data_IF_828344410005
#
_entry.id   IF_828344410005
#
_cell.length_a   1.000
_cell.length_b   1.000
_cell.length_c   1.000
_cell.angle_alpha   90.00
_cell.angle_beta   90.00
_cell.angle_gamma   90.00
#
_symmetry.space_group_name_H-M   'P 1'
#
loop_
_entity.id
_entity.type
_entity.pdbx_description
1 polymer ?
#
# COMPACT_ATOMS: atom_id res chain seq x y z
N UNK A 1 32.35 -1.90 -7.15
CA UNK A 1 32.27 -1.33 -8.97
C UNK A 1 32.77 -2.66 -9.59
N UNK A 2 33.71 -3.24 -9.23
CA UNK A 2 34.11 -4.71 -9.85
C UNK A 2 33.43 -5.34 -10.23
N UNK A 3 32.33 -5.72 -8.74
CA UNK A 3 31.20 -6.81 -8.75
C UNK A 3 30.04 -6.47 -9.88
N UNK A 4 29.79 -5.30 -10.05
CA UNK A 4 28.53 -4.50 -11.20
C UNK A 4 29.41 -4.52 -12.77
N UNK A 5 30.64 -4.16 -12.84
CA UNK A 5 30.90 -3.99 -14.02
C UNK A 5 31.46 -5.69 -14.60
N UNK A 6 32.27 -6.43 -13.80
CA UNK A 6 32.44 -7.61 -14.59
C UNK A 6 31.41 -9.14 -14.58
N UNK A 7 30.18 -8.47 -14.55
CA UNK A 7 28.99 -9.73 -14.17
C UNK A 7 28.81 -9.76 -16.29
N UNK A 8 28.62 -11.56 -16.15
CA UNK A 8 28.60 -11.69 -17.53
C UNK A 8 27.53 -12.96 -17.19
N UNK A 9 26.75 -13.03 -18.24
CA UNK A 9 25.15 -14.41 -18.71
C UNK A 9 25.60 -14.94 -19.86
N UNK A 10 24.92 -16.03 -19.51
CA UNK A 10 24.78 -17.09 -20.10
C UNK A 10 23.19 -17.69 -19.98
N UNK A 11 22.47 -18.23 -21.52
CA UNK A 11 21.15 -18.50 -21.18
C UNK A 11 21.62 -20.35 -21.20
N UNK A 12 20.64 -20.78 -20.32
CA UNK A 12 20.76 -21.86 -20.16
C UNK A 12 19.88 -22.69 -21.41
N UNK A 13 20.56 -23.41 -22.13
CA UNK A 13 19.52 -24.28 -23.06
C UNK A 13 19.95 -25.70 -22.92
N UNK A 14 18.73 -26.42 -22.04
CA UNK A 14 18.60 -28.09 -21.55
C UNK A 14 19.58 -27.97 -20.41
N UNK A 15 19.58 -27.15 -20.01
CA UNK A 15 20.88 -27.28 -18.75
C UNK A 15 22.69 -26.99 -18.93
N UNK A 16 22.71 -26.49 -20.55
CA UNK A 16 24.06 -26.34 -20.91
C UNK A 16 23.72 -24.97 -20.89
N UNK A 17 24.79 -23.97 -20.38
CA UNK A 17 24.85 -22.15 -20.60
C UNK A 17 25.67 -22.64 -21.96
N UNK A 18 25.16 -21.52 -22.56
CA UNK A 18 25.50 -21.39 -24.37
C UNK A 18 25.20 -19.61 -24.63
N UNK A 19 26.01 -18.59 -25.19
CA UNK A 19 25.64 -17.73 -25.53
C UNK A 19 27.06 -16.50 -24.22
N UNK A 20 27.73 -15.90 -24.62
CA UNK A 20 28.29 -14.77 -23.54
C UNK A 20 27.40 -13.61 -23.74
N UNK A 21 26.93 -13.02 -22.47
CA UNK A 21 25.95 -11.71 -22.48
C UNK A 21 26.57 -10.87 -21.97
N UNK A 22 27.70 -9.74 -22.22
CA UNK A 22 28.50 -8.66 -21.46
C UNK A 22 27.16 -7.33 -21.29
N UNK A 23 26.23 -7.14 -20.15
CA UNK A 23 25.70 -6.36 -20.06
C UNK A 23 26.02 -4.65 -20.18
N UNK A 24 25.78 -4.07 -20.98
CA UNK A 24 26.51 -2.71 -21.08
C UNK A 24 25.43 -1.82 -19.93
N UNK A 25 24.15 -2.47 -19.40
CA UNK A 25 23.22 -1.43 -18.31
C UNK A 25 22.29 -2.06 -17.57
N UNK A 26 22.28 -1.58 -16.99
CA UNK A 26 21.02 -2.25 -15.95
C UNK A 26 21.62 -3.08 -14.59
N UNK A 27 20.94 -3.84 -13.49
CA UNK A 27 21.49 -4.66 -12.23
C UNK A 27 20.78 -6.28 -12.97
N UNK A 28 21.18 -7.05 -12.22
CA UNK A 28 21.00 -8.53 -12.00
C UNK A 28 19.91 -8.69 -11.19
N UNK A 29 18.62 -9.03 -11.51
CA UNK A 29 17.38 -9.52 -11.09
C UNK A 29 18.06 -10.64 -10.02
N UNK A 30 17.91 -10.79 -9.09
CA UNK A 30 17.91 -11.53 -7.59
C UNK A 30 19.50 -11.19 -7.17
N UNK A 31 19.92 -10.40 -7.62
CA UNK A 31 20.97 -10.21 -7.08
C UNK A 31 21.09 -9.60 -5.52
N UNK A 32 22.17 -9.70 -4.49
CA UNK A 32 22.09 -9.07 -3.52
C UNK A 32 22.03 -7.64 -3.11
N UNK A 33 23.25 -7.11 -4.37
CA UNK A 33 23.32 -5.97 -4.22
C UNK A 33 22.33 -4.83 -4.87
N UNK A 34 21.77 -5.18 -5.96
CA UNK A 34 20.64 -4.80 -6.86
C UNK A 34 19.92 -3.77 -6.12
N UNK A 35 19.13 -4.32 -5.12
CA UNK A 35 18.45 -3.31 -4.17
C UNK A 35 18.71 -2.45 -3.88
N UNK A 36 20.35 -2.07 -3.05
CA UNK A 36 20.85 -1.29 -2.52
C UNK A 36 21.55 -0.09 -3.54
N UNK A 37 21.92 -0.58 -4.59
CA UNK A 37 22.13 -0.03 -5.42
C UNK A 37 21.16 1.07 -6.25
N UNK A 38 19.75 0.58 -6.72
CA UNK A 38 18.81 1.20 -7.07
C UNK A 38 18.65 1.90 -5.78
N UNK A 39 18.30 1.82 -4.80
CA UNK A 39 18.09 3.09 -3.86
C UNK A 39 19.07 3.98 -3.96
N UNK A 40 20.35 3.93 -4.09
CA UNK A 40 21.33 4.88 -4.31
C UNK A 40 20.89 5.43 -5.53
N UNK A 41 20.68 5.18 -6.36
CA UNK A 41 20.13 6.39 -7.35
C UNK A 41 19.06 6.91 -7.90
N UNK A 42 18.15 6.20 -6.77
CA UNK A 42 16.59 6.22 -6.41
C UNK A 42 17.02 7.97 -5.20
N UNK A 43 17.91 7.95 -4.46
CA UNK A 43 18.27 9.04 -3.47
C UNK A 43 18.89 10.24 -4.44
N UNK A 44 19.85 9.49 -5.58
CA UNK A 44 20.04 10.77 -6.39
C UNK A 44 18.38 11.32 -7.16
N UNK A 45 17.72 10.50 -7.77
CA UNK A 45 16.35 11.70 -8.30
C UNK A 45 15.88 12.31 -7.39
N UNK A 46 15.65 12.16 -5.92
CA UNK A 46 15.38 12.44 -4.49
C UNK A 46 15.80 13.74 -4.65
N UNK A 47 17.07 14.05 -4.65
CA UNK A 47 18.25 15.10 -4.87
C UNK A 47 18.12 16.16 -5.71
N UNK A 48 17.72 15.90 -6.91
CA UNK A 48 17.65 16.22 -7.85
C UNK A 48 16.07 17.29 -7.92
N UNK A 49 15.12 16.08 -7.39
CA UNK A 49 13.53 16.98 -7.07
C UNK A 49 13.42 17.87 -6.41
N UNK A 50 14.25 17.66 -5.01
CA UNK A 50 14.30 18.48 -3.82
C UNK A 50 15.33 19.91 -3.93
N UNK A 51 16.31 19.59 -4.72
CA UNK A 51 17.05 20.25 -5.38
C UNK A 51 15.85 21.88 -6.31
N UNK A 52 15.58 21.30 -6.94
CA UNK A 52 14.66 21.86 -8.16
C UNK A 52 13.31 22.71 -6.94
N UNK A 53 12.77 21.61 -6.18
CA UNK A 53 11.97 22.32 -5.11
C UNK A 53 12.36 23.50 -4.14
N UNK A 54 13.67 23.58 -3.86
CA UNK A 54 14.04 24.69 -3.04
C UNK A 54 14.34 25.79 -4.05
N UNK A 55 14.76 25.59 -4.98
CA UNK A 55 14.83 26.95 -6.15
C UNK A 55 13.77 27.25 -6.23
N UNK A 56 12.73 26.92 -6.25
CA UNK A 56 11.07 27.22 -6.47
C UNK A 56 10.35 26.83 -8.07
N UNK A 57 11.53 25.63 -8.52
CA UNK A 57 11.67 25.23 -9.98
C UNK A 57 10.19 24.04 -10.16
N UNK A 58 9.90 23.61 -9.16
CA UNK A 58 9.07 22.63 -8.91
C UNK A 58 7.93 22.84 -7.68
N UNK A 59 6.63 23.20 -6.98
CA UNK A 59 5.84 23.57 -5.72
C UNK A 59 5.24 22.61 -5.82
N UNK A 60 5.34 21.75 -6.43
CA UNK A 60 4.88 20.14 -5.99
C UNK A 60 2.94 20.33 -5.37
N UNK A 61 2.67 19.30 -4.60
CA UNK A 61 1.09 19.39 -4.30
C UNK A 61 1.32 19.37 -2.52
N UNK A 62 -0.06 20.16 -1.91
CA UNK A 62 -0.48 20.59 -0.71
C UNK A 62 -1.83 20.11 -0.77
N UNK A 63 -2.41 18.59 0.72
CA UNK A 63 -3.86 18.50 1.02
C UNK A 63 -4.27 19.66 1.68
N UNK A 64 -3.96 20.67 1.99
CA UNK A 64 -4.08 21.41 3.05
C UNK A 64 -3.08 23.08 2.87
N UNK A 65 -3.67 24.14 3.32
CA UNK A 65 -2.51 25.12 3.50
C UNK A 65 -1.50 25.02 4.13
N UNK A 66 -1.59 23.98 5.71
CA UNK A 66 -0.41 24.32 6.49
C UNK A 66 0.27 22.99 6.27
N UNK A 67 -0.22 21.82 5.03
CA UNK A 67 0.38 20.79 4.51
C UNK A 67 1.85 20.75 4.28
N UNK A 68 2.23 20.00 4.34
CA UNK A 68 3.96 19.52 4.01
C UNK A 68 3.33 19.54 2.26
N UNK A 69 4.62 20.25 1.57
CA UNK A 69 4.22 19.70 -0.34
C UNK A 69 5.10 18.68 -0.45
N UNK A 70 4.21 18.29 -1.20
CA UNK A 70 4.92 16.72 -1.73
C UNK A 70 5.09 17.56 -2.89
N UNK A 71 6.31 16.84 -3.29
CA UNK A 71 6.74 16.57 -5.02
C UNK A 71 6.81 15.65 -5.70
N UNK A 72 7.41 14.23 -4.41
CA UNK A 72 7.34 13.07 -5.07
C UNK A 72 7.19 12.00 -4.15
N UNK A 73 6.60 10.87 -4.53
CA UNK A 73 6.65 9.48 -3.43
C UNK A 73 7.38 8.68 -3.80
N UNK A 74 8.24 7.44 -3.66
CA UNK A 74 8.96 6.43 -4.41
C UNK A 74 8.14 5.33 -3.40
N UNK A 75 8.39 4.02 -4.28
CA UNK A 75 8.06 2.95 -3.76
C UNK A 75 8.65 1.74 -4.50
N UNK A 76 9.48 1.39 -4.43
CA UNK A 76 10.65 0.39 -5.20
C UNK A 76 10.93 0.81 -6.36
N UNK A 77 10.20 0.49 -7.62
CA UNK A 77 10.17 1.19 -8.84
C UNK A 77 8.72 1.66 -9.03
N UNK A 78 7.81 2.13 -8.75
CA UNK A 78 6.81 2.84 -8.44
C UNK A 78 7.05 4.33 -8.07
N UNK A 79 6.76 5.17 -8.79
CA UNK A 79 7.04 6.60 -8.69
C UNK A 79 5.74 7.51 -9.12
N UNK A 80 5.57 8.04 -7.75
CA UNK A 80 4.77 9.43 -7.85
C UNK A 80 5.40 10.93 -7.70
N UNK A 81 5.19 11.78 -8.95
CA UNK A 81 5.36 13.04 -9.47
C UNK A 81 4.45 13.98 -9.05
N UNK A 82 4.69 14.88 -8.33
CA UNK A 82 3.83 15.48 -7.91
C UNK A 82 4.08 17.34 -8.31
N UNK A 83 3.52 17.96 -9.40
CA UNK A 83 3.56 18.99 -10.01
C UNK A 83 2.60 19.79 -10.21
N UNK A 84 2.30 21.19 -10.34
CA UNK A 84 1.66 22.08 -10.70
C UNK A 84 1.13 22.16 -12.60
N UNK A 85 -0.36 21.53 -12.93
CA UNK A 85 -0.51 21.79 -14.04
C UNK A 85 -0.10 22.74 -15.11
N UNK A 86 1.39 23.15 -15.42
CA UNK A 86 1.87 24.19 -16.29
C UNK A 86 2.85 23.62 -16.93
N UNK A 87 3.17 24.20 -18.03
CA UNK A 87 4.03 23.75 -19.20
C UNK A 87 5.73 23.80 -18.16
N UNK A 88 5.97 25.32 -17.80
CA UNK A 88 7.11 25.33 -17.01
C UNK A 88 7.81 24.43 -16.00
N UNK A 89 6.92 23.99 -15.66
CA UNK A 89 7.14 22.89 -14.02
C UNK A 89 7.20 21.37 -15.08
N UNK A 90 6.28 21.22 -15.55
CA UNK A 90 6.39 20.05 -16.44
C UNK A 90 7.53 19.98 -17.62
N UNK A 91 7.85 20.76 -18.24
CA UNK A 91 9.17 20.97 -18.93
C UNK A 91 10.40 20.59 -17.88
N UNK A 92 10.01 21.16 -16.66
CA UNK A 92 11.32 21.24 -15.45
C UNK A 92 11.28 19.55 -14.75
N UNK A 93 10.20 19.25 -14.93
CA UNK A 93 9.98 16.95 -14.11
C UNK A 93 10.95 16.71 -15.74
N UNK A 94 10.75 17.12 -16.97
CA UNK A 94 11.08 16.22 -17.97
C UNK A 94 12.96 16.42 -18.44
N UNK A 95 13.18 17.72 -17.82
CA UNK A 95 14.94 17.95 -18.01
C UNK A 95 15.70 16.97 -16.52
N UNK A 96 14.39 17.18 -15.52
CA UNK A 96 15.06 16.38 -14.31
C UNK A 96 15.11 15.08 -14.59
N UNK A 97 14.06 14.32 -14.67
CA UNK A 97 14.30 13.03 -15.30
C UNK A 97 15.10 12.31 -16.58
N UNK A 98 15.27 13.58 -17.62
CA UNK A 98 16.43 12.67 -18.59
C UNK A 98 17.41 12.98 -17.76
N UNK A 99 18.46 14.48 -17.06
CA UNK A 99 19.19 14.19 -16.12
C UNK A 99 19.52 12.72 -15.51
N UNK A 100 18.59 12.11 -14.69
CA UNK A 100 18.72 10.91 -14.02
C UNK A 100 18.62 9.60 -15.02
N UNK A 101 18.03 9.96 -15.88
CA UNK A 101 18.31 8.62 -17.18
C UNK A 101 19.80 8.71 -17.43
N UNK A 102 20.48 9.72 -17.85
CA UNK A 102 21.71 9.90 -18.17
C UNK A 102 22.83 9.46 -16.84
N UNK A 103 22.45 9.71 -16.24
CA UNK A 103 23.30 9.72 -15.13
C UNK A 103 23.30 7.92 -13.99
N UNK A 104 21.95 7.49 -14.25
CA UNK A 104 21.98 6.21 -13.35
C UNK A 104 21.68 5.04 -14.37
N UNK A 105 21.52 5.50 -15.89
CA UNK A 105 21.50 4.51 -16.96
C UNK A 105 19.86 3.89 -16.59
N UNK A 106 18.93 4.24 -15.76
CA UNK A 106 17.54 3.32 -15.93
C UNK A 106 17.14 4.77 -17.09
N UNK A 107 15.65 3.90 -17.68
CA UNK A 107 15.02 4.39 -18.64
C UNK A 107 13.77 4.42 -18.12
N UNK A 108 12.88 5.21 -17.63
CA UNK A 108 11.21 6.12 -17.75
C UNK A 108 10.80 5.20 -18.66
N UNK A 109 9.97 4.21 -18.33
CA UNK A 109 9.05 3.49 -19.40
C UNK A 109 7.53 4.29 -19.26
N UNK A 110 7.37 5.18 -20.08
CA UNK A 110 6.50 5.67 -20.81
C UNK A 110 5.55 5.39 -21.41
N UNK A 111 5.61 4.01 -21.57
CA UNK A 111 4.14 3.50 -22.14
C UNK A 111 3.61 2.80 -20.87
N UNK A 112 3.89 3.03 -19.71
CA UNK A 112 3.39 2.45 -18.63
C UNK A 112 2.93 3.84 -17.26
N UNK A 113 3.92 4.80 -17.71
CA UNK A 113 3.57 6.67 -17.07
C UNK A 113 2.40 7.01 -17.30
N UNK A 114 1.33 7.50 -16.74
CA UNK A 114 0.09 8.21 -16.74
C UNK A 114 0.28 9.27 -16.17
N UNK A 115 -0.24 10.21 -17.19
CA UNK A 115 -0.91 11.50 -16.35
C UNK A 115 -2.53 11.76 -15.64
N UNK A 116 -2.30 12.22 -14.22
CA UNK A 116 -3.47 12.40 -13.86
C UNK A 116 -3.64 13.67 -13.44
N UNK A 117 -4.50 14.50 -13.79
CA UNK A 117 -5.18 15.89 -13.74
C UNK A 117 -6.28 15.88 -12.73
N UNK A 118 -6.08 17.12 -11.87
CA UNK A 118 -7.09 18.07 -11.13
C UNK A 118 -8.19 18.03 -11.76
N UNK A 119 -9.26 17.97 -11.36
CA UNK A 119 -10.56 18.66 -12.31
C UNK A 119 -11.12 20.15 -12.83
N UNK A 120 -9.33 21.06 -11.75
CA UNK A 120 -9.63 22.58 -12.37
C UNK A 120 -8.89 22.84 -13.40
N UNK A 121 -7.97 21.88 -13.56
CA UNK A 121 -7.07 21.76 -15.11
C UNK A 121 -8.17 22.14 -16.90
N UNK A 122 -7.84 23.00 -17.07
CA UNK A 122 -8.97 23.41 -18.60
C UNK A 122 -8.13 22.75 -19.32
N UNK A 123 -8.72 21.74 -20.18
CA UNK A 123 -8.30 21.08 -21.36
C UNK A 123 -7.49 21.52 -22.58
N UNK A 124 -7.08 22.98 -22.75
CA UNK A 124 -6.06 23.51 -23.35
C UNK A 124 -5.21 23.15 -22.85
N UNK A 125 -5.08 23.35 -21.57
CA UNK A 125 -3.81 23.04 -20.73
C UNK A 125 -3.04 21.50 -20.65
N UNK A 126 -4.39 20.71 -20.68
CA UNK A 126 -4.04 19.28 -20.56
C UNK A 126 -3.42 18.91 -21.75
N UNK A 127 -3.97 19.20 -23.05
CA UNK A 127 -3.18 18.87 -24.22
C UNK A 127 -1.50 19.63 -24.25
N UNK A 128 -1.89 20.62 -24.17
CA UNK A 128 -0.16 21.23 -23.94
C UNK A 128 0.81 20.57 -23.35
N UNK A 129 0.45 19.91 -21.67
CA UNK A 129 1.07 19.27 -20.78
C UNK A 129 1.43 17.92 -21.77
N UNK A 130 0.46 17.36 -22.06
CA UNK A 130 0.38 15.98 -23.10
C UNK A 130 1.58 16.01 -23.87
N UNK A 131 1.85 17.05 -24.74
CA UNK A 131 2.42 17.36 -25.60
C UNK A 131 3.74 17.53 -25.08
N UNK A 132 4.33 18.14 -23.75
CA UNK A 132 5.59 17.99 -22.85
C UNK A 132 5.73 17.08 -22.74
N UNK A 133 5.04 16.09 -21.95
CA UNK A 133 5.39 14.87 -20.95
C UNK A 133 5.36 13.31 -22.44
N UNK A 134 4.66 13.18 -23.20
CA UNK A 134 4.63 12.53 -24.25
C UNK A 134 4.24 10.83 -23.26
N UNK A 135 3.17 11.57 -22.57
CA UNK A 135 2.63 10.50 -21.99
C UNK A 135 0.75 10.46 -21.93
N UNK A 136 0.54 9.11 -21.89
CA UNK A 136 -1.29 8.80 -21.54
C UNK A 136 -1.61 9.66 -20.73
N UNK A 137 -2.59 10.18 -20.96
CA UNK A 137 -3.82 10.62 -19.55
C UNK A 137 -4.89 9.92 -19.12
N UNK A 138 -4.98 9.56 -17.84
CA UNK A 138 -5.74 8.65 -17.44
C UNK A 138 -6.72 9.29 -16.66
N UNK A 139 -8.54 8.80 -16.67
CA UNK A 139 -9.33 9.94 -16.44
C UNK A 139 -9.52 9.72 -14.81
N UNK A 140 -9.23 8.15 -14.43
CA UNK A 140 -9.28 7.43 -12.99
C UNK A 140 -8.21 6.45 -12.87
N UNK A 141 -7.74 6.85 -11.94
CA UNK A 141 -6.59 6.14 -10.96
C UNK A 141 -7.31 4.78 -10.33
N UNK A 142 -7.04 3.95 -11.25
CA UNK A 142 -8.19 2.97 -10.99
C UNK A 142 -7.28 2.36 -9.11
N UNK A 143 -5.84 1.66 -9.60
CA UNK A 143 -5.25 0.87 -8.80
C UNK A 143 -4.46 1.69 -8.31
N UNK A 144 -3.30 1.84 -7.50
CA UNK A 144 -2.14 2.40 -6.65
C UNK A 144 -1.56 1.63 -5.66
N UNK A 145 -0.60 0.62 -6.46
CA UNK A 145 0.42 -0.20 -4.99
C UNK A 145 -0.69 -1.58 -4.99
N UNK A 146 -1.62 -1.97 -6.05
CA UNK A 146 -2.76 -2.96 -5.59
C UNK A 146 -4.39 -2.40 -4.74
N UNK A 147 -3.85 -0.91 -4.11
CA UNK A 147 -5.07 -0.63 -3.43
C UNK A 147 -5.96 0.66 -4.66
N UNK A 148 -7.45 0.50 -4.36
CA UNK A 148 -8.47 1.23 -5.02
C UNK A 148 -7.86 2.59 -4.73
N UNK A 149 -7.74 3.33 -5.58
CA UNK A 149 -7.39 4.95 -5.48
C UNK A 149 -8.53 5.64 -4.94
N UNK A 150 -10.01 5.65 -5.03
CA UNK A 150 -11.02 6.08 -4.81
C UNK A 150 -12.24 4.95 -4.79
N UNK A 151 -12.39 5.27 -3.55
CA UNK A 151 -13.68 4.17 -2.67
C UNK A 151 -15.04 5.10 -2.94
N UNK A 152 -15.60 4.74 -3.60
CA UNK A 152 -17.03 4.91 -3.53
C UNK A 152 -18.10 4.96 -2.95
N UNK A 153 -19.29 4.93 -3.20
CA UNK A 153 -20.52 4.63 -2.15
C UNK A 153 -20.84 3.33 -2.16
N UNK A 154 -20.26 2.77 -3.35
CA UNK A 154 -20.64 0.81 -3.46
C UNK A 154 -19.46 0.79 -3.15
N UNK A 155 -18.92 0.71 -1.15
CA UNK A 155 -17.17 0.31 -0.62
C UNK A 155 -17.50 -1.49 -1.16
N UNK A 156 -18.35 -2.20 -1.02
CA UNK A 156 -18.11 -3.62 -1.06
C UNK A 156 -18.11 -3.78 -2.38
N UNK A 157 -18.63 -3.22 -3.89
CA UNK A 157 -17.77 -3.32 -5.16
C UNK A 157 -16.06 -3.13 -5.49
N UNK A 158 -15.72 -1.77 -4.27
CA UNK A 158 -14.04 -1.82 -4.35
C UNK A 158 -13.32 -2.33 -3.96
N UNK A 159 -13.70 -3.36 -3.24
CA UNK A 159 -12.72 -4.68 -2.79
C UNK A 159 -13.57 -5.79 -3.04
N UNK A 160 -13.64 -6.29 -4.24
CA UNK A 160 -14.60 -7.65 -4.44
C UNK A 160 -13.41 -8.41 -5.01
N UNK A 161 -12.39 -7.73 -5.80
CA UNK A 161 -11.03 -8.11 -6.23
C UNK A 161 -10.67 -9.01 -5.03
N UNK A 162 -10.97 -8.81 -3.55
CA UNK A 162 -10.05 -9.32 -2.54
C UNK A 162 -10.97 -10.89 -2.84
N UNK A 163 -12.29 -10.87 -2.34
CA UNK A 163 -12.74 -11.68 -2.54
C UNK A 163 -12.54 -13.11 -4.01
N UNK A 164 -12.32 -12.36 -5.05
CA UNK A 164 -12.07 -13.31 -6.29
C UNK A 164 -10.28 -13.44 -6.36
N UNK A 165 -9.68 -12.80 -5.59
CA UNK A 165 -8.33 -13.71 -5.46
C UNK A 165 -8.24 -14.40 -4.48
N UNK A 166 -9.06 -14.60 -3.34
CA UNK A 166 -9.01 -15.88 -2.43
C UNK A 166 -9.83 -16.86 -3.27
N UNK A 167 -10.86 -16.45 -4.02
CA UNK A 167 -11.38 -17.64 -4.95
C UNK A 167 -10.65 -18.40 -5.63
N UNK A 168 -10.30 -17.56 -6.45
CA UNK A 168 -9.11 -18.63 -7.56
C UNK A 168 -8.16 -19.24 -6.50
N UNK A 169 -7.77 -18.73 -5.73
CA UNK A 169 -6.73 -19.43 -4.93
C UNK A 169 -7.52 -20.86 -3.83
N UNK A 170 -8.91 -20.63 -3.74
CA UNK A 170 -9.10 -21.70 -3.10
C UNK A 170 -9.71 -22.98 -3.97
N UNK A 171 -9.95 -22.62 -5.03
CA UNK A 171 -10.51 -23.37 -6.71
C UNK A 171 -9.50 -23.79 -6.93
N UNK A 172 -8.06 -23.79 -7.21
CA UNK A 172 -6.70 -24.12 -7.21
C UNK A 172 -6.50 -25.09 -6.12
N UNK A 173 -6.79 -25.08 -5.25
CA UNK A 173 -6.72 -26.70 -4.33
C UNK A 173 -8.15 -27.29 -3.66
N UNK A 174 -8.81 -27.03 -4.50
CA UNK A 174 -10.47 -27.81 -4.27
C UNK A 174 -9.88 -29.04 -4.62
N UNK A 175 -9.60 -29.30 -5.58
CA UNK A 175 -9.12 -30.97 -6.60
C UNK A 175 -7.64 -31.36 -5.67
N UNK A 176 -7.04 -30.86 -5.20
CA UNK A 176 -6.06 -31.23 -4.82
C UNK A 176 -6.57 -31.88 -3.44
N UNK A 177 -5.68 -33.41 -2.95
CA UNK A 177 -5.71 -34.42 -1.76
C UNK A 177 -4.75 -33.98 -0.54
N UNK A 178 -5.25 -33.01 -0.16
CA UNK A 178 -4.74 -32.03 0.90
C UNK A 178 -5.39 -33.11 2.35
N UNK A 179 -4.11 -32.95 2.91
CA UNK A 179 -4.94 -33.52 5.13
C UNK A 179 -5.26 -32.21 5.82
N UNK A 180 -6.05 -32.26 6.92
CA UNK A 180 -6.50 -31.24 7.45
C UNK A 180 -5.58 -30.11 7.71
N UNK A 181 -4.12 -30.83 8.23
CA UNK A 181 -3.23 -29.85 8.71
C UNK A 181 -2.37 -28.85 7.20
N UNK A 182 -2.70 -29.69 6.17
CA UNK A 182 -1.82 -28.81 5.18
C UNK A 182 -3.56 -27.70 4.47
N UNK A 183 -4.40 -27.84 5.29
CA UNK A 183 -5.31 -26.85 4.95
C UNK A 183 -5.05 -25.64 5.88
N UNK A 184 -5.17 -25.90 7.47
CA UNK A 184 -4.97 -25.11 8.41
C UNK A 184 -3.48 -24.13 7.62
N UNK A 185 -2.23 -24.68 7.25
CA UNK A 185 -1.21 -23.96 6.38
C UNK A 185 -1.61 -23.21 5.63
N UNK A 186 -2.02 -23.65 4.57
CA UNK A 186 -2.74 -22.64 3.59
C UNK A 186 -3.77 -21.57 4.07
N UNK A 187 -4.78 -22.16 4.88
CA UNK A 187 -5.67 -20.86 5.17
C UNK A 187 -5.06 -19.79 5.94
N UNK A 188 -4.47 -19.90 7.01
CA UNK A 188 -3.23 -19.68 8.21
C UNK A 188 -2.47 -18.44 7.03
N UNK A 189 -1.55 -18.98 5.99
CA UNK A 189 -0.42 -18.40 5.69
C UNK A 189 -0.65 -17.58 4.19
N UNK A 190 -1.56 -18.19 3.18
CA UNK A 190 -1.66 -17.54 2.47
C UNK A 190 -3.10 -16.71 2.24
N UNK A 191 -4.54 -17.33 2.73
CA UNK A 191 -6.06 -16.69 2.32
C UNK A 191 -6.07 -15.82 4.04
N UNK A 192 -5.67 -16.45 4.60
CA UNK A 192 -5.95 -14.60 6.10
C UNK A 192 -4.58 -13.52 5.44
N UNK A 193 -3.87 -13.86 5.01
CA UNK A 193 -2.79 -12.72 4.90
C UNK A 193 -3.22 -11.89 2.82
N UNK A 194 -4.19 -12.49 2.29
CA UNK A 194 -4.83 -11.68 1.32
C UNK A 194 -5.18 -10.23 1.32
N UNK A 195 -6.20 -10.02 2.31
CA UNK A 195 -6.50 -9.49 2.57
C UNK A 195 -5.96 -8.32 3.78
N UNK A 196 -5.02 -8.28 4.42
CA UNK A 196 -4.00 -7.93 5.14
C UNK A 196 -3.79 -6.77 4.52
N UNK A 197 -3.15 -6.48 3.74
CA UNK A 197 -2.52 -5.19 3.23
C UNK A 197 -3.67 -4.22 2.94
N UNK A 198 -4.72 -4.39 2.13
CA UNK A 198 -6.01 -3.87 1.99
C UNK A 198 -6.51 -3.37 3.85
N UNK A 199 -6.69 -4.00 4.73
CA UNK A 199 -7.26 -4.07 5.82
C UNK A 199 -6.47 -2.95 6.48
N UNK A 200 -4.94 -2.87 6.25
CA UNK A 200 -4.09 -2.16 7.05
C UNK A 200 -4.19 -0.34 6.65
N UNK A 201 -4.91 -0.11 5.54
CA UNK A 201 -5.56 0.85 5.00
C UNK A 201 -7.14 0.98 4.94
N UNK A 202 -7.73 0.66 4.91
CA UNK A 202 -9.17 0.81 4.99
C UNK A 202 -10.05 -0.67 5.76
N UNK A 203 -10.99 -0.03 6.30
CA UNK A 203 -12.21 -0.95 6.89
C UNK A 203 -12.61 -1.81 6.23
N UNK A 204 -12.87 -2.40 5.62
CA UNK A 204 -13.51 -3.43 5.24
C UNK A 204 -15.08 -4.05 5.83
N UNK A 205 -16.24 -3.53 4.37
CA UNK A 205 -17.35 -4.24 4.92
C UNK A 205 -17.44 -5.18 5.34
N UNK A 206 -18.36 -5.46 6.13
CA UNK A 206 -18.49 -6.77 7.45
C UNK A 206 -19.29 -7.62 6.14
N UNK A 207 -20.16 -7.67 5.85
CA UNK A 207 -20.58 -8.44 4.87
C UNK A 207 -19.46 -9.87 3.60
N UNK A 208 -18.40 -8.22 3.35
CA UNK A 208 -17.38 -8.90 2.84
C UNK A 208 -16.73 -10.26 3.17
N UNK A 209 -16.37 -9.69 4.47
CA UNK A 209 -15.57 -10.53 5.60
C UNK A 209 -16.46 -11.67 5.26
N UNK A 210 -17.69 -11.27 6.51
CA UNK A 210 -18.39 -12.49 6.13
C UNK A 210 -18.46 -13.75 5.01
N UNK A 211 -18.53 -13.18 3.82
CA UNK A 211 -18.41 -13.81 2.73
C UNK A 211 -17.32 -14.61 2.66
N UNK A 212 -15.97 -14.10 3.11
CA UNK A 212 -14.87 -14.80 2.39
C UNK A 212 -14.49 -15.66 3.59
N UNK A 213 -14.83 -15.65 5.02
CA UNK A 213 -15.40 -16.48 6.17
C UNK A 213 -15.91 -17.86 5.68
N UNK A 214 -16.96 -17.30 5.02
CA UNK A 214 -17.97 -18.57 4.46
C UNK A 214 -17.19 -19.31 3.55
N UNK A 215 -16.27 -18.91 2.68
CA UNK A 215 -15.59 -19.77 1.26
C UNK A 215 -14.35 -20.39 2.38
N UNK A 216 -14.00 -19.76 3.38
CA UNK A 216 -12.73 -20.26 4.31
C UNK A 216 -13.44 -21.76 4.85
N UNK A 217 -14.15 -21.61 5.34
CA UNK A 217 -15.12 -22.43 6.28
C UNK A 217 -15.61 -23.68 5.09
N UNK A 218 -15.72 -23.68 4.22
CA UNK A 218 -16.29 -24.68 2.95
C UNK A 218 -14.90 -24.97 2.48
N UNK A 219 -14.09 -24.52 2.62
CA UNK A 219 -12.64 -25.00 2.08
C UNK A 219 -11.83 -26.19 3.38
N UNK A 220 -11.96 -25.21 4.96
CA UNK A 220 -11.70 -26.36 5.68
C UNK A 220 -12.58 -27.80 6.16
N UNK A 221 -13.38 -27.38 5.86
CA UNK A 221 -14.64 -28.59 5.71
C UNK A 221 -14.38 -29.93 4.57
N UNK A 222 -13.84 -29.32 3.80
CA UNK A 222 -13.71 -30.27 2.21
C UNK A 222 -15.14 -29.72 1.38
N UNK A 223 -16.05 -29.32 1.43
CA UNK A 223 -17.01 -29.00 0.69
C UNK A 223 -16.38 -28.68 -1.15
N UNK A 224 -17.20 -29.44 -1.52
CA UNK A 224 -16.31 -29.06 -3.35
C UNK A 224 -17.92 -28.81 -3.89
N UNK A 225 -17.87 -27.72 -4.98
CA UNK A 225 -18.74 -27.56 -5.06
C UNK A 225 -20.39 -27.31 -4.87
N UNK A 226 -21.38 -27.89 -5.64
CA UNK A 226 -22.78 -28.15 -4.34
C UNK A 226 -22.92 -29.06 -3.39
N UNK A 227 -21.77 -30.18 -3.29
CA UNK A 227 -22.05 -31.08 -2.16
C UNK A 227 -21.49 -30.63 -0.50
N UNK A 228 -23.10 -30.48 -0.25
CA UNK A 228 -22.29 -29.69 1.63
C UNK A 228 -22.23 -31.06 2.31
N UNK A 229 -21.07 -30.33 3.18
CA UNK A 229 -20.48 -31.38 3.99
C UNK A 229 -21.05 -30.26 5.58
N UNK A 230 -20.80 -31.31 6.74
CA UNK A 230 -21.27 -30.81 8.21
C UNK A 230 -20.16 -30.35 8.39
N UNK A 231 -20.67 -28.60 9.38
CA UNK A 231 -19.66 -28.12 9.64
C UNK A 231 -19.47 -28.42 11.11
N UNK A 232 -19.02 -29.30 11.73
CA UNK A 232 -19.02 -29.42 13.34
C UNK A 232 -18.68 -28.76 14.03
N UNK A 233 -18.27 -27.23 14.09
CA UNK A 233 -17.72 -26.50 14.81
C UNK A 233 -18.28 -24.79 14.22
N UNK A 234 -18.64 -24.29 15.08
CA UNK A 234 -18.96 -22.68 14.90
C UNK A 234 -17.58 -22.08 14.06
N UNK A 235 -17.86 -21.12 13.34
CA UNK A 235 -16.58 -20.29 13.09
C UNK A 235 -16.20 -19.59 13.96
N UNK A 236 -16.94 -18.83 15.08
CA UNK A 236 -16.55 -18.45 16.78
C UNK A 236 -15.35 -18.94 17.18
N UNK A 237 -15.82 -20.41 17.25
CA UNK A 237 -14.82 -21.12 18.22
C UNK A 237 -13.69 -21.58 17.87
N UNK A 238 -13.66 -21.44 16.16
CA UNK A 238 -12.44 -22.23 15.25
C UNK A 238 -11.38 -21.13 15.63
N UNK A 239 -12.41 -19.69 15.32
CA UNK A 239 -10.99 -18.40 15.97
C UNK A 239 -10.90 -18.44 17.17
N UNK A 240 -11.14 -18.59 18.40
CA UNK A 240 -10.62 -19.08 19.34
C UNK A 240 -8.87 -19.29 19.40
N UNK A 241 -8.37 -18.72 20.47
CA UNK A 241 -6.90 -19.51 20.50
C UNK A 241 -6.49 -20.55 20.86
N UNK A 242 -5.70 -21.42 20.55
CA UNK A 242 -5.36 -22.66 20.85
C UNK A 242 -5.50 -23.21 22.24
N UNK A 243 -4.91 -22.14 22.75
CA UNK A 243 -5.27 -22.88 24.17
C UNK A 243 -6.48 -22.35 25.37
N UNK A 244 -7.37 -22.32 24.32
CA UNK A 244 -8.98 -21.90 24.66
C UNK A 244 -9.79 -23.19 23.64
N UNK A 245 -9.31 -23.66 23.39
CA UNK A 245 -9.98 -25.09 22.26
C UNK A 245 -10.10 -24.73 20.83
N UNK A 246 -9.36 -23.36 20.63
CA UNK A 246 -10.25 -22.99 19.41
C UNK A 246 -9.20 -23.38 18.23
N UNK A 247 -9.25 -23.62 16.94
CA UNK A 247 -7.92 -23.62 15.89
C UNK A 247 -6.86 -22.59 15.57
N UNK A 248 -7.14 -21.25 16.20
CA UNK A 248 -6.85 -19.72 15.97
C UNK A 248 -6.84 -19.44 14.23
N UNK A 249 -8.03 -19.50 14.13
CA UNK A 249 -7.48 -18.75 12.58
C UNK A 249 -8.57 -17.36 12.96
N UNK A 250 -8.35 -17.16 11.88
CA UNK A 250 -8.69 -14.99 12.05
C UNK A 250 -10.07 -14.68 11.96
N UNK A 251 -10.82 -14.16 13.10
CA UNK A 251 -11.40 -13.28 12.50
C UNK A 251 -11.20 -11.98 11.80
N UNK A 252 -11.73 -11.69 10.70
CA UNK A 252 -11.52 -10.76 9.69
C UNK A 252 -11.62 -9.38 9.68
N UNK A 253 -12.71 -9.40 10.56
CA UNK A 253 -13.46 -8.12 10.82
C UNK A 253 -12.91 -7.70 12.22
N UNK A 254 -12.16 -8.18 13.20
CA UNK A 254 -11.61 -8.21 14.32
C UNK A 254 -9.78 -7.76 13.68
N UNK A 255 -9.21 -8.72 12.87
CA UNK A 255 -8.17 -8.39 12.29
C UNK A 255 -7.84 -7.29 11.62
N UNK A 256 -8.86 -6.77 11.24
CA UNK A 256 -9.50 -5.45 10.12
C UNK A 256 -8.94 -4.12 11.07
N UNK A 257 -9.69 -4.28 12.58
CA UNK A 257 -10.23 -3.33 12.92
C UNK A 257 -8.39 -3.48 13.92
N UNK A 258 -8.19 -4.29 14.10
CA UNK A 258 -6.64 -3.94 14.80
C UNK A 258 -5.61 -3.65 14.01
N UNK A 259 -5.19 -4.00 12.60
CA UNK A 259 -4.61 -3.00 11.89
C UNK A 259 -4.66 -1.82 11.66
N UNK A 260 -5.67 -1.60 11.56
CA UNK A 260 -6.29 0.21 11.56
C UNK A 260 -6.21 0.68 12.92
N UNK A 261 -6.43 0.10 14.46
CA UNK A 261 -5.63 0.79 15.23
C UNK A 261 -3.78 0.85 15.27
N UNK A 262 -3.67 -0.11 14.49
CA UNK A 262 -1.94 -0.12 14.33
C UNK A 262 -1.93 1.40 13.78
N UNK A 263 -2.45 1.62 12.74
CA UNK A 263 -2.40 3.47 12.21
C UNK A 263 -2.24 4.26 12.77
N UNK A 264 -3.89 4.22 13.83
CA UNK A 264 -3.98 5.27 14.50
C UNK A 264 -2.81 5.10 15.64
N UNK A 265 -2.41 4.00 16.23
CA UNK A 265 -1.28 4.48 16.96
C UNK A 265 0.25 4.98 16.30
N UNK A 266 0.44 4.41 15.08
CA UNK A 266 1.28 4.96 14.56
C UNK A 266 1.53 6.88 14.29
N UNK A 267 0.60 7.67 14.22
CA UNK A 267 -0.09 8.66 14.64
C UNK A 267 0.27 9.28 15.88
N UNK A 268 -0.03 8.65 17.02
CA UNK A 268 0.15 8.69 18.18
C UNK A 268 1.72 8.68 18.33
N UNK A 269 2.58 8.01 17.91
CA UNK A 269 3.67 8.01 18.33
C UNK A 269 4.87 8.46 17.35
N UNK A 270 4.79 8.85 16.08
CA UNK A 270 5.71 8.96 14.95
C UNK A 270 5.73 10.06 14.48
N UNK A 271 5.73 10.81 15.26
CA UNK A 271 5.05 12.66 14.39
C UNK A 271 5.94 13.61 13.81
N UNK A 272 7.08 13.06 13.60
CA UNK A 272 7.95 13.16 12.36
C UNK A 272 7.88 12.61 11.36
N UNK A 273 7.06 11.38 11.06
CA UNK A 273 6.80 10.49 10.02
C UNK A 273 6.31 11.88 8.56
N UNK A 274 5.83 11.12 7.50
CA UNK A 274 5.28 11.75 6.31
C UNK A 274 4.17 11.85 6.88
N UNK A 275 3.29 10.40 6.85
CA UNK A 275 2.23 10.18 7.46
C UNK A 275 1.33 11.09 8.19
N UNK A 276 1.88 11.28 9.40
CA UNK A 276 1.58 12.49 10.62
C UNK A 276 1.78 14.14 9.83
N UNK A 277 2.81 14.16 9.47
CA UNK A 277 2.99 15.68 8.65
C UNK A 277 1.72 15.86 7.73
N UNK A 278 1.44 14.60 6.86
CA UNK A 278 -0.19 14.90 5.90
C UNK A 278 -1.21 14.84 6.70
N UNK A 279 -1.38 14.36 7.39
CA UNK A 279 -2.43 13.74 8.48
C UNK A 279 -3.15 14.52 9.33
N UNK A 280 -1.83 15.50 9.96
CA UNK A 280 -1.98 16.83 10.96
C UNK A 280 -2.90 17.69 10.78
N UNK A 281 -2.48 18.26 9.90
CA UNK A 281 -2.50 19.71 9.33
C UNK A 281 -4.22 19.57 8.57
N UNK A 282 -4.44 18.30 7.96
CA UNK A 282 -6.02 18.23 7.45
C UNK A 282 -6.88 17.99 8.32
N UNK A 283 -6.63 16.52 9.43
CA UNK A 283 -8.13 16.23 9.54
C UNK A 283 -8.03 16.58 11.13
N UNK A 284 -6.75 17.26 11.97
CA UNK A 284 -6.88 17.19 13.13
C UNK A 284 -5.86 18.20 13.86
N UNK A 285 -5.83 19.47 13.20
CA UNK A 285 -5.16 20.71 13.38
C UNK A 285 -4.87 21.02 14.69
N UNK A 286 -5.82 21.49 15.56
CA UNK A 286 -5.49 21.55 16.82
C UNK A 286 -6.26 20.73 18.12
N UNK A 287 -6.16 19.46 17.88
CA UNK A 287 -6.39 18.09 19.19
C UNK A 287 -5.44 17.20 18.53
N UNK A 288 -5.14 16.21 19.60
CA UNK A 288 -4.31 14.71 19.02
C UNK A 288 -5.30 14.27 18.12
N UNK A 289 -5.17 13.00 17.71
CA UNK A 289 -5.79 11.61 17.23
C UNK A 289 -7.02 11.07 17.64
N UNK A 290 -6.93 11.10 19.20
CA UNK A 290 -7.76 10.56 20.54
C UNK A 290 -9.16 11.18 20.49
N UNK A 291 -9.00 12.92 20.17
CA UNK A 291 -9.44 13.92 20.44
C UNK A 291 -10.46 14.32 19.00
N UNK A 292 -9.70 13.82 17.97
CA UNK A 292 -10.10 14.18 16.49
C UNK A 292 -11.77 13.56 16.55
N UNK A 293 -12.72 14.35 15.54
CA UNK A 293 -13.81 13.55 15.50
C UNK A 293 -14.40 13.65 13.78
N UNK A 294 -14.70 12.51 13.21
CA UNK A 294 -15.44 12.46 12.48
C UNK A 294 -16.07 13.22 11.79
N UNK A 295 -15.79 13.60 10.59
CA UNK A 295 -15.91 14.83 9.41
C UNK A 295 -16.28 14.27 8.27
N UNK A 296 -17.85 14.93 7.77
CA UNK A 296 -18.31 14.34 6.62
C UNK A 296 -17.29 14.57 5.68
N UNK A 297 -16.24 15.28 5.76
CA UNK A 297 -15.46 15.52 4.81
C UNK A 297 -14.35 14.33 4.44
N UNK A 298 -14.41 13.72 5.36
CA UNK A 298 -13.32 12.48 5.40
C UNK A 298 -13.21 11.50 4.98
N UNK A 299 -11.90 11.42 3.86
CA UNK A 299 -11.40 10.53 3.07
C UNK A 299 -12.13 9.05 3.98
N UNK A 300 -12.41 7.73 3.41
CA UNK A 300 -12.62 6.74 3.24
C UNK A 300 -11.61 6.20 4.40
N UNK A 301 -9.90 6.33 4.10
CA UNK A 301 -9.23 6.06 4.90
C UNK A 301 -9.14 6.46 6.20
N UNK A 302 -9.60 8.03 6.32
CA UNK A 302 -9.21 8.50 7.51
C UNK A 302 -10.31 8.34 8.41
N UNK A 303 -11.84 7.85 7.99
CA UNK A 303 -12.64 7.18 8.54
C UNK A 303 -12.60 6.03 9.03
N UNK A 304 -11.20 5.23 8.28
CA UNK A 304 -10.80 3.79 8.53
C UNK A 304 -9.92 3.57 10.30
N UNK A 305 -9.14 4.97 10.11
CA UNK A 305 -8.33 4.88 10.91
C UNK A 305 -8.91 5.25 12.29
N UNK A 306 -10.04 5.87 12.41
CA UNK A 306 -10.79 6.39 13.22
C UNK A 306 -11.60 5.50 13.89
N UNK A 307 -11.74 4.78 13.06
CA UNK A 307 -12.85 3.14 13.60
C UNK A 307 -11.61 2.22 14.79
N UNK A 308 -10.13 2.80 13.53
CA UNK A 308 -9.26 1.68 14.62
C UNK A 308 -9.05 2.34 15.90
N UNK A 309 -8.50 3.90 15.78
CA UNK A 309 -8.35 4.65 17.30
C UNK A 309 -9.14 4.03 18.55
N UNK A 310 -10.54 3.52 18.02
CA UNK A 310 -11.46 3.25 18.96
C UNK A 310 -11.00 1.87 19.86
N UNK A 311 -10.17 1.01 19.08
CA UNK A 311 -9.80 0.09 19.98
C UNK A 311 -8.42 0.43 20.97
N UNK A 312 -7.70 1.51 20.51
CA UNK A 312 -6.82 2.22 21.16
C UNK A 312 -7.55 2.44 22.70
N UNK A 313 -8.97 3.62 22.24
CA UNK A 313 -9.51 4.14 23.62
C UNK A 313 -10.07 3.57 24.51
N UNK A 314 -10.28 1.97 24.13
CA UNK A 314 -10.71 1.00 24.95
C UNK A 314 -9.40 0.11 26.01
N UNK A 315 -8.32 0.00 25.39
CA UNK A 315 -6.86 -0.86 25.66
C UNK A 315 -5.96 0.03 25.82
N UNK A 316 -5.39 1.18 25.49
CA UNK A 316 -4.72 1.73 26.00
C UNK A 316 -4.84 2.14 27.18
N UNK A 317 -3.31 1.86 27.99
CA UNK A 317 -3.01 2.33 29.25
C UNK A 317 -1.56 2.72 29.72
N UNK A 318 -1.84 3.61 30.89
CA UNK A 318 -0.37 4.02 30.77
C UNK A 318 0.92 3.37 31.87
N UNK A 319 2.06 3.34 30.96
CA UNK A 319 2.92 2.25 31.58
C UNK A 319 3.41 3.74 32.19
N UNK A 320 3.54 4.10 33.48
CA UNK A 320 4.44 5.32 34.43
C UNK A 320 5.66 4.80 34.67
N UNK A 321 6.15 5.44 33.95
CA UNK A 321 8.21 5.25 34.34
C UNK A 321 8.62 6.56 35.27
N UNK A 322 9.43 7.38 34.71
CA UNK A 322 9.59 8.57 35.49
C UNK A 322 8.92 9.54 35.83
N UNK A 323 7.28 9.27 35.36
CA UNK A 323 6.31 10.41 35.86
C UNK A 323 6.38 11.50 35.36
N UNK A 324 7.08 12.08 35.03
CA UNK A 324 7.00 13.45 34.40
C UNK A 324 6.26 13.95 33.22
N UNK A 325 5.27 12.62 32.51
CA UNK A 325 4.14 12.86 31.40
C UNK A 325 2.86 12.62 32.32
N UNK A 326 2.72 12.49 33.15
CA UNK A 326 1.52 11.68 33.80
C UNK A 326 0.99 12.53 34.34
N UNK A 327 -0.32 13.00 34.00
CA UNK A 327 -1.11 13.91 35.03
C UNK A 327 -2.21 12.98 35.58
N UNK A 328 -2.44 12.81 36.69
CA UNK A 328 -3.57 12.22 37.42
C UNK A 328 -4.75 12.45 37.49
N UNK A 329 -5.19 13.57 36.93
CA UNK A 329 -6.78 13.53 36.77
C UNK A 329 -6.76 13.58 35.44
N UNK A 330 -6.12 13.43 34.53
CA UNK A 330 -6.38 13.79 32.67
C UNK A 330 -6.02 12.42 31.84
N UNK A 331 -5.23 11.61 32.71
CA UNK A 331 -5.14 10.61 32.07
C UNK A 331 -5.44 8.81 32.90
N UNK A 332 -6.33 8.23 32.19
CA UNK A 332 -6.72 7.20 32.79
C UNK A 332 -6.32 5.56 32.41
#
# INVERSE_FOLDING_TARGET
MVCVKTVTYSILVNGEPKGLINPSRGLRQGDPLSPFLFLLCTEGLHGLIKNAASRGDIKGFSLCRQGPKLTHLFFADDSLLFCRANSTECSKVVDLLSVYEDVSGQKINRDKTALFFSKSVTEANRQIIKGVLGVREIKHYEKYLGLPSLIGKGKKASFNYIKERIWRKLQGWEGKLLSQAGREVLIKALIQAIPSYTMGCFKLPIGLCNEIEVMIRKFWWGQRGDKRKIHWLKWSEMTESKSEGGMGFCDLALHNESLLAKQAWRLLQDQSSLFYKVFKPRFFPNCTIMEAKESSRGSYAWRSILYGRDVIKRGACWRIGTRQKVQIWQHT
#
